data_IF_224804616362
#
_entry.id   IF_224804616362
#
_cell.length_a   1.000
_cell.length_b   1.000
_cell.length_c   1.000
_cell.angle_alpha   90.00
_cell.angle_beta   90.00
_cell.angle_gamma   90.00
#
_symmetry.space_group_name_H-M   'P 1'
#
loop_
_entity.id
_entity.type
_entity.pdbx_description
1 polymer ?
#
# COMPACT_ATOMS: atom_id res chain seq x y z
N UNK A 1 -19.58 16.80 -10.68
CA UNK A 1 -18.22 16.36 -10.88
C UNK A 1 -17.88 14.86 -9.57
N UNK A 2 -17.69 13.50 -10.65
CA UNK A 2 -17.55 13.10 -9.25
C UNK A 2 -16.56 13.21 -8.35
N UNK A 3 -16.86 12.43 -7.12
CA UNK A 3 -15.99 12.89 -6.27
C UNK A 3 -14.32 12.37 -6.60
N UNK A 4 -13.73 11.48 -7.43
CA UNK A 4 -12.63 11.24 -7.92
C UNK A 4 -12.23 12.27 -8.58
N UNK A 5 -12.69 13.09 -9.75
CA UNK A 5 -12.51 13.91 -10.51
C UNK A 5 -12.11 15.51 -9.59
N UNK A 6 -12.85 14.75 -8.58
CA UNK A 6 -12.40 16.26 -7.45
C UNK A 6 -11.20 16.49 -6.91
N UNK A 7 -10.82 14.70 -6.47
CA UNK A 7 -9.54 14.17 -5.63
C UNK A 7 -8.56 15.16 -6.90
N UNK A 8 -8.48 14.57 -8.32
CA UNK A 8 -7.62 15.02 -9.08
C UNK A 8 -7.41 16.01 -9.79
N UNK A 9 -8.70 17.33 -9.69
CA UNK A 9 -8.58 18.33 -9.89
C UNK A 9 -7.61 18.89 -8.62
N UNK A 10 -7.94 18.67 -7.15
CA UNK A 10 -6.95 19.06 -6.30
C UNK A 10 -5.35 18.69 -6.37
N UNK A 11 -5.42 17.52 -7.12
CA UNK A 11 -3.97 17.08 -6.85
C UNK A 11 -3.30 17.66 -7.99
N UNK A 12 -3.88 18.03 -9.50
CA UNK A 12 -3.45 19.61 -10.30
C UNK A 12 -3.01 20.39 -9.85
N UNK A 13 -4.00 20.73 -9.04
CA UNK A 13 -3.71 22.76 -8.46
C UNK A 13 -2.69 22.39 -7.16
N UNK A 14 -2.35 20.99 -6.68
CA UNK A 14 -1.61 20.42 -6.16
C UNK A 14 0.25 21.04 -6.53
N UNK A 15 0.06 20.44 -8.03
CA UNK A 15 1.69 20.49 -8.78
C UNK A 15 1.55 22.02 -9.12
N UNK A 16 0.70 22.60 -9.66
CA UNK A 16 0.75 24.17 -9.99
C UNK A 16 1.45 24.96 -8.87
N UNK A 17 0.76 24.94 -7.37
CA UNK A 17 1.31 25.30 -6.40
C UNK A 17 3.06 25.18 -5.73
N UNK A 18 2.79 23.66 -6.12
CA UNK A 18 4.01 23.15 -5.63
C UNK A 18 4.75 23.44 -7.02
N UNK A 19 5.52 23.84 -8.25
CA UNK A 19 5.93 24.48 -9.11
C UNK A 19 5.94 25.78 -9.13
N UNK A 20 4.99 26.35 -8.37
CA UNK A 20 5.68 28.04 -8.28
C UNK A 20 6.24 27.95 -6.76
N UNK A 21 5.92 27.40 -6.13
CA UNK A 21 6.62 27.67 -4.98
C UNK A 21 8.23 27.20 -5.02
N UNK A 22 8.44 26.04 -6.01
CA UNK A 22 9.66 25.71 -6.35
C UNK A 22 10.45 27.10 -6.98
N UNK A 23 10.22 27.83 -7.89
CA UNK A 23 10.66 28.69 -8.82
C UNK A 23 10.53 29.90 -7.78
N UNK A 24 9.95 29.99 -6.77
CA UNK A 24 10.13 30.88 -6.39
C UNK A 24 10.79 31.02 -5.03
N UNK A 25 11.63 29.57 -4.88
CA UNK A 25 12.89 29.30 -3.56
C UNK A 25 12.27 28.96 -2.79
N UNK A 26 11.09 28.09 -3.04
CA UNK A 26 10.68 27.16 -1.55
C UNK A 26 10.27 27.82 -0.30
N UNK A 27 9.67 28.83 -0.60
CA UNK A 27 9.19 29.83 0.22
C UNK A 27 8.37 28.95 1.41
N UNK A 28 7.61 28.19 1.12
CA UNK A 28 6.57 27.41 1.73
C UNK A 28 6.73 26.24 1.84
N UNK A 29 7.64 25.22 1.41
CA UNK A 29 8.54 24.21 1.79
C UNK A 29 7.11 23.32 0.81
N UNK A 30 6.43 23.69 -0.31
CA UNK A 30 5.84 23.05 -1.02
C UNK A 30 6.43 22.43 -2.66
N UNK A 31 7.55 23.54 -2.64
CA UNK A 31 8.37 23.15 -3.87
C UNK A 31 9.31 21.77 -3.73
N UNK A 32 9.92 22.16 -2.33
CA UNK A 32 10.26 20.95 -2.03
C UNK A 32 9.04 19.48 -1.34
N UNK A 33 8.54 19.55 -1.35
CA UNK A 33 7.42 18.16 -1.38
C UNK A 33 7.06 17.84 -3.00
N UNK A 34 6.85 18.88 -3.71
CA UNK A 34 6.75 18.54 -5.53
C UNK A 34 8.24 17.71 -5.84
N UNK A 35 9.45 18.17 -5.39
CA UNK A 35 10.22 17.46 -5.78
C UNK A 35 10.27 16.17 -4.93
N UNK A 36 10.14 15.82 -3.57
CA UNK A 36 9.94 14.92 -3.36
C UNK A 36 9.03 13.48 -3.85
N UNK A 37 7.82 13.93 -4.29
CA UNK A 37 6.71 13.34 -4.95
C UNK A 37 7.36 12.67 -6.49
N UNK A 38 7.87 13.70 -7.13
CA UNK A 38 9.10 13.36 -8.14
C UNK A 38 9.56 12.18 -7.75
N UNK A 39 10.65 12.46 -6.94
CA UNK A 39 11.77 11.62 -6.47
C UNK A 39 11.56 10.45 -5.79
N UNK A 40 10.33 10.27 -5.79
CA UNK A 40 9.76 8.99 -5.45
C UNK A 40 9.32 7.85 -6.39
N UNK A 41 9.43 8.36 -7.50
CA UNK A 41 9.65 7.19 -8.78
C UNK A 41 11.22 6.32 -8.51
N UNK A 42 12.16 6.57 -8.33
CA UNK A 42 13.47 5.64 -8.18
C UNK A 42 12.70 4.34 -7.18
N UNK A 43 12.75 4.93 -5.86
CA UNK A 43 12.40 3.66 -5.12
C UNK A 43 11.14 2.73 -5.40
N UNK A 44 9.76 3.34 -6.18
CA UNK A 44 8.74 2.92 -6.56
C UNK A 44 9.12 2.25 -7.86
N UNK A 45 10.03 2.45 -8.16
CA UNK A 45 10.25 1.55 -9.81
C UNK A 45 11.04 0.41 -9.14
N UNK A 46 12.37 0.68 -8.77
CA UNK A 46 12.98 -0.51 -7.88
C UNK A 46 12.09 -1.83 -6.95
N UNK A 47 10.87 -0.90 -6.10
CA UNK A 47 9.83 -2.05 -5.76
C UNK A 47 8.58 -2.80 -6.56
N UNK A 48 8.78 -1.78 -7.90
CA UNK A 48 7.33 -2.65 -8.26
C UNK A 48 7.58 -2.92 -9.88
N UNK A 49 8.64 -2.79 -10.44
CA UNK A 49 8.77 -2.79 -11.77
C UNK A 49 9.11 -4.42 -12.47
N UNK A 50 9.85 -5.26 -11.35
CA UNK A 50 10.40 -6.40 -11.63
C UNK A 50 9.14 -7.03 -11.19
N UNK A 51 7.88 -6.89 -10.61
CA UNK A 51 6.55 -7.08 -10.18
C UNK A 51 5.58 -7.40 -11.25
N UNK A 52 5.59 -6.25 -11.68
CA UNK A 52 4.66 -6.06 -12.73
C UNK A 52 4.94 -6.70 -14.15
N UNK A 53 6.37 -6.96 -14.45
CA UNK A 53 6.97 -7.23 -15.71
C UNK A 53 7.02 -8.91 -15.49
N UNK A 54 6.72 -9.67 -14.10
CA UNK A 54 6.96 -11.37 -13.88
C UNK A 54 5.62 -11.60 -13.97
N UNK A 55 4.64 -10.68 -13.65
CA UNK A 55 2.62 -10.81 -13.32
C UNK A 55 2.52 -12.16 -14.03
N UNK A 56 2.61 -11.77 -15.52
CA UNK A 56 2.46 -13.08 -16.30
C UNK A 56 3.09 -14.64 -16.37
N UNK A 57 3.85 -14.43 -15.82
CA UNK A 57 4.80 -15.60 -15.34
C UNK A 57 4.37 -16.71 -14.19
N UNK A 58 4.28 -15.16 -13.13
CA UNK A 58 3.97 -15.47 -11.86
C UNK A 58 2.40 -16.71 -11.94
N UNK A 59 1.74 -15.43 -12.57
CA UNK A 59 0.03 -16.00 -12.83
C UNK A 59 0.56 -17.46 -13.31
N UNK A 60 1.02 -17.84 -14.70
CA UNK A 60 1.16 -19.07 -15.40
C UNK A 60 1.81 -20.22 -14.60
N UNK A 61 2.84 -19.76 -13.61
CA UNK A 61 3.35 -20.75 -13.46
C UNK A 61 2.51 -21.37 -12.13
N UNK A 62 2.17 -20.62 -11.34
CA UNK A 62 1.36 -20.82 -10.12
C UNK A 62 -0.53 -20.98 -9.97
N UNK A 63 -0.95 -20.55 -11.18
CA UNK A 63 -2.58 -20.23 -11.67
C UNK A 63 -2.62 -21.68 -11.63
N UNK A 64 -2.48 -22.77 -11.82
CA UNK A 64 -2.55 -23.83 -12.24
C UNK A 64 -2.69 -24.87 -10.46
N UNK A 65 -2.33 -24.16 -9.31
CA UNK A 65 -2.08 -24.51 -8.12
C UNK A 65 -3.43 -23.88 -7.69
N UNK A 66 -3.33 -22.12 -7.90
CA UNK A 66 -3.89 -21.30 -6.70
C UNK A 66 -5.26 -21.31 -7.41
N UNK A 67 -6.09 -21.39 -8.92
CA UNK A 67 -7.16 -21.15 -9.04
C UNK A 67 -8.26 -22.11 -8.48
N UNK A 68 -7.72 -23.72 -8.37
CA UNK A 68 -8.39 -24.95 -7.97
C UNK A 68 -8.57 -24.24 -5.97
N UNK A 69 -7.22 -23.90 -5.76
CA UNK A 69 -8.15 -23.80 -4.31
C UNK A 69 -8.92 -22.49 -3.97
N UNK A 70 -8.57 -21.28 -4.79
CA UNK A 70 -9.54 -20.31 -4.41
C UNK A 70 -11.04 -20.82 -5.07
N UNK A 71 -11.35 -21.28 -6.19
CA UNK A 71 -12.55 -22.27 -6.35
C UNK A 71 -13.30 -22.50 -5.83
N UNK A 72 -12.41 -23.60 -4.58
CA UNK A 72 -12.83 -24.44 -3.51
C UNK A 72 -14.06 -24.14 -2.83
N UNK A 73 -13.31 -22.54 -2.65
CA UNK A 73 -14.19 -21.76 -1.41
C UNK A 73 -15.07 -20.69 -2.22
N UNK A 74 -14.98 -20.65 -3.55
CA UNK A 74 -15.75 -19.95 -4.70
C UNK A 74 -15.26 -18.29 -4.70
N UNK A 75 -14.29 -17.84 -4.13
CA UNK A 75 -13.12 -17.36 -3.91
C UNK A 75 -12.30 -16.69 -5.47
N UNK A 76 -12.23 -15.81 -5.84
CA UNK A 76 -11.75 -15.27 -7.13
C UNK A 76 -9.92 -15.52 -6.73
N UNK A 77 -9.36 -16.44 -7.75
CA UNK A 77 -7.65 -16.05 -7.43
C UNK A 77 -7.17 -15.37 -7.11
N UNK A 78 -7.83 -13.64 -7.75
CA UNK A 78 -7.02 -13.07 -7.96
C UNK A 78 -6.81 -11.95 -5.91
N UNK A 79 -7.46 -12.66 -5.53
CA UNK A 79 -6.87 -12.60 -4.11
C UNK A 79 -5.93 -13.30 -3.55
N UNK A 80 -5.08 -14.22 -4.13
CA UNK A 80 -3.80 -14.37 -3.88
C UNK A 80 -2.65 -13.49 -3.80
N UNK A 81 -2.92 -12.58 -4.84
CA UNK A 81 -2.00 -11.51 -5.11
C UNK A 81 -2.42 -10.71 -4.02
N UNK A 82 -2.60 -10.33 -3.01
CA UNK A 82 -3.19 -9.70 -2.09
C UNK A 82 -2.19 -10.34 -0.77
N UNK A 83 -1.35 -11.32 -1.10
CA UNK A 83 -0.40 -12.16 -0.12
C UNK A 83 0.94 -12.06 -0.57
N UNK A 84 1.27 -12.29 -2.14
CA UNK A 84 2.38 -12.64 -2.82
C UNK A 84 2.63 -11.62 -2.87
N UNK A 85 2.54 -10.28 -3.71
CA UNK A 85 2.69 -9.31 -4.24
C UNK A 85 2.99 -7.79 -3.12
N UNK A 86 4.07 -6.69 -3.60
CA UNK A 86 4.45 -5.99 -2.54
C UNK A 86 3.32 -5.11 -2.98
N UNK A 87 2.02 -4.92 -1.97
CA UNK A 87 1.26 -3.65 -2.02
C UNK A 87 0.66 -3.02 -3.51
N UNK A 88 1.40 -2.12 -3.86
CA UNK A 88 0.70 -2.11 -5.19
C UNK A 88 1.44 -2.43 -6.43
N UNK A 89 2.20 -3.12 -6.35
CA UNK A 89 2.73 -4.54 -7.41
C UNK A 89 1.82 -5.64 -7.32
N UNK A 90 0.94 -5.72 -6.20
CA UNK A 90 -0.31 -6.72 -6.16
C UNK A 90 -1.39 -6.50 -7.26
N UNK A 91 -1.63 -5.40 -7.71
CA UNK A 91 -2.77 -4.89 -8.91
C UNK A 91 -2.61 -5.62 -10.34
N UNK A 92 -0.78 -5.93 -10.69
CA UNK A 92 -0.80 -6.28 -12.19
C UNK A 92 -1.42 -7.71 -12.04
N UNK A 93 -0.70 -8.71 -10.94
CA UNK A 93 -0.79 -10.20 -10.55
C UNK A 93 -2.61 -10.39 -10.49
N UNK A 94 -2.93 -9.19 -9.19
CA UNK A 94 -4.51 -9.47 -9.36
C UNK A 94 -5.21 -9.85 -10.66
N UNK A 95 -4.79 -8.72 -11.51
CA UNK A 95 -5.66 -8.72 -13.06
C UNK A 95 -5.16 -10.16 -13.57
N UNK A 96 -4.22 -10.35 -13.15
CA UNK A 96 -3.87 -11.86 -14.47
C UNK A 96 -4.10 -12.84 -13.62
N UNK A 97 -4.79 -13.08 -12.62
CA UNK A 97 -5.10 -13.90 -12.06
C UNK A 97 -6.33 -13.78 -11.86
N UNK A 98 -7.47 -13.03 -12.31
CA UNK A 98 -8.72 -12.70 -12.29
C UNK A 98 -9.62 -13.89 -13.07
N UNK A 99 -11.08 -14.19 -12.72
CA UNK A 99 -12.05 -14.89 -13.30
C UNK A 99 -12.65 -13.66 -13.15
N UNK A 100 -12.58 -12.48 -12.63
CA UNK A 100 -13.85 -11.46 -12.36
C UNK A 100 -12.94 -10.35 -12.37
N UNK A 101 -13.44 -9.01 -13.34
CA UNK A 101 -12.52 -8.32 -12.94
C UNK A 101 -12.99 -7.13 -12.40
N UNK A 102 -13.90 -7.36 -11.43
CA UNK A 102 -14.53 -6.75 -10.03
C UNK A 102 -13.70 -7.11 -9.17
N UNK A 103 -13.53 -8.30 -8.86
CA UNK A 103 -12.26 -9.01 -8.17
C UNK A 103 -11.10 -8.93 -8.03
N UNK A 104 -10.79 -8.72 -9.06
CA UNK A 104 -9.14 -8.42 -9.31
C UNK A 104 -9.32 -7.01 -8.98
N UNK A 105 -9.71 -5.92 -9.01
CA UNK A 105 -9.81 -4.57 -8.64
C UNK A 105 -9.89 -4.45 -6.87
N UNK A 106 -11.06 -5.34 -6.25
CA UNK A 106 -11.03 -5.90 -4.67
C UNK A 106 -9.95 -5.93 -4.56
N UNK A 107 -9.16 -6.82 -4.81
CA UNK A 107 -7.89 -7.44 -4.47
C UNK A 107 -7.04 -6.57 -4.88
N UNK A 108 -6.43 -6.21 -5.77
CA UNK A 108 -5.33 -5.43 -6.49
C UNK A 108 -5.17 -4.19 -5.57
N UNK A 109 -6.58 -3.45 -5.63
CA UNK A 109 -6.17 -1.88 -5.24
C UNK A 109 -6.84 -1.69 -3.72
N UNK A 110 -7.75 -2.38 -3.71
CA UNK A 110 -8.29 -2.43 -1.99
C UNK A 110 -7.65 -2.72 -0.77
N UNK A 111 -7.39 -4.24 -1.29
CA UNK A 111 -7.70 -5.52 0.25
C UNK A 111 -6.02 -5.45 -0.72
N UNK A 112 -5.56 -5.21 -1.11
CA UNK A 112 -3.59 -4.88 -1.42
C UNK A 112 -3.42 -3.94 -0.42
N UNK A 113 -3.74 -2.79 -0.65
CA UNK A 113 -3.37 -1.72 0.11
C UNK A 113 -3.13 -1.80 1.12
N UNK A 114 -4.10 -2.86 1.93
CA UNK A 114 -4.24 -3.30 3.22
C UNK A 114 -3.35 -4.19 3.80
N UNK A 115 -3.36 -5.36 3.77
CA UNK A 115 -3.19 -6.73 3.54
C UNK A 115 -1.48 -6.54 3.26
N UNK A 116 -1.31 -6.70 1.78
CA UNK A 116 -0.23 -6.69 1.10
C UNK A 116 0.78 -5.77 1.52
N UNK A 117 0.44 -4.56 2.10
CA UNK A 117 1.29 -3.94 2.31
C UNK A 117 1.81 -4.07 3.79
N UNK A 118 0.53 -4.39 4.79
CA UNK A 118 0.94 -4.64 6.28
C UNK A 118 1.80 -6.22 5.98
N UNK A 119 1.74 -7.31 5.32
CA UNK A 119 2.69 -8.27 5.32
C UNK A 119 3.98 -7.94 5.00
N UNK A 120 4.09 -7.16 3.48
CA UNK A 120 5.22 -7.18 2.99
C UNK A 120 6.55 -5.86 3.40
N UNK A 121 5.85 -4.87 3.52
CA UNK A 121 5.84 -3.34 3.86
C UNK A 121 5.87 -3.08 5.67
N UNK A 122 5.06 -3.11 5.87
CA UNK A 122 4.69 -2.69 7.18
C UNK A 122 5.51 -3.04 8.58
N UNK A 123 4.78 -4.91 7.98
CA UNK A 123 5.57 -5.20 9.24
C UNK A 123 7.14 -5.03 9.32
N UNK A 124 7.87 -6.25 7.91
CA UNK A 124 9.33 -5.73 8.08
C UNK A 124 9.95 -4.51 8.33
N UNK A 125 9.32 -3.55 7.71
CA UNK A 125 9.97 -2.27 7.69
C UNK A 125 9.52 -1.40 9.15
N UNK A 126 8.35 -1.64 9.54
CA UNK A 126 8.23 -1.13 11.11
C UNK A 126 8.94 -1.34 12.06
N UNK A 127 9.25 -2.69 11.87
CA UNK A 127 10.49 -4.38 13.04
C UNK A 127 12.06 -3.33 12.39
N UNK A 128 11.95 -3.00 11.36
CA UNK A 128 13.52 -2.33 11.32
C UNK A 128 13.78 -0.86 11.85
N UNK A 129 12.90 -0.25 12.30
CA UNK A 129 12.65 1.24 12.43
C UNK A 129 12.34 1.39 13.71
N UNK A 130 11.39 0.34 14.04
CA UNK A 130 11.25 1.03 15.97
C UNK A 130 12.37 0.23 17.04
N UNK A 131 12.20 0.92 17.82
CA UNK A 131 12.98 0.67 19.24
C UNK A 131 12.30 -1.06 19.45
N UNK A 132 13.17 -1.74 19.85
CA UNK A 132 13.09 -2.91 20.62
C UNK A 132 12.14 -3.14 21.77
N UNK A 133 12.01 -2.01 22.72
CA UNK A 133 11.01 -2.24 23.88
C UNK A 133 9.41 -1.63 23.02
N UNK A 134 9.53 -1.16 21.54
CA UNK A 134 8.37 -0.91 21.10
C UNK A 134 7.78 -2.31 20.50
N UNK A 135 8.68 -2.86 20.51
CA UNK A 135 7.88 -4.26 19.93
C UNK A 135 6.48 -4.85 20.01
N UNK A 136 6.30 -5.17 21.49
CA UNK A 136 5.27 -5.28 21.92
C UNK A 136 3.70 -4.61 21.74
N UNK A 137 4.13 -3.19 21.84
CA UNK A 137 3.16 -2.14 20.98
C UNK A 137 2.82 -2.50 19.94
N UNK A 138 3.91 -2.63 18.87
CA UNK A 138 3.61 -2.68 17.63
C UNK A 138 2.85 -4.13 17.33
N UNK A 139 2.95 -5.15 17.99
CA UNK A 139 2.41 -6.47 17.85
C UNK A 139 0.98 -6.53 18.43
N UNK A 140 0.41 -5.57 19.26
CA UNK A 140 -0.78 -5.58 19.81
C UNK A 140 -1.43 -4.56 18.58
N UNK A 141 -0.80 -3.19 18.22
CA UNK A 141 -1.45 -2.40 17.24
C UNK A 141 -1.76 -3.11 15.77
N UNK A 142 -0.96 -4.37 15.30
CA UNK A 142 -1.25 -5.56 14.46
C UNK A 142 -2.42 -5.90 14.19
N UNK A 143 -2.09 -6.73 15.74
CA UNK A 143 -3.49 -7.54 16.05
C UNK A 143 -4.66 -6.94 15.68
N UNK A 144 -4.72 -5.43 16.57
CA UNK A 144 -6.31 -4.78 16.33
C UNK A 144 -6.37 -4.47 15.01
N UNK A 145 -5.50 -4.02 13.75
CA UNK A 145 -5.60 -3.04 12.68
C UNK A 145 -5.84 -4.24 11.53
N UNK A 146 -5.51 -5.50 11.00
CA UNK A 146 -5.60 -6.95 10.94
C UNK A 146 -7.25 -7.25 10.93
N UNK A 147 -7.93 -7.58 12.27
CA UNK A 147 -9.41 -7.25 12.37
C UNK A 147 -9.82 -6.10 11.47
N UNK A 148 -9.17 -5.20 11.04
CA UNK A 148 -9.99 -3.50 10.40
C UNK A 148 -10.15 -4.14 8.86
N UNK A 149 -8.95 -5.24 8.54
CA UNK A 149 -9.24 -5.20 7.04
C UNK A 149 -9.98 -6.06 6.23
N UNK A 150 -10.96 -7.11 6.97
CA UNK A 150 -12.40 -7.80 6.11
C UNK A 150 -13.17 -6.35 5.97
N UNK A 151 -13.26 -5.25 7.19
CA UNK A 151 -14.27 -4.74 7.11
C UNK A 151 -14.15 -3.47 6.30
N UNK A 152 -12.67 -3.05 6.22
CA UNK A 152 -12.26 -2.08 5.23
C UNK A 152 -12.70 -2.62 3.57
N UNK A 153 -12.23 -3.90 3.36
CA UNK A 153 -12.51 -4.65 2.36
C UNK A 153 -13.87 -4.81 1.67
N UNK A 154 -14.92 -5.01 2.39
CA UNK A 154 -15.97 -5.02 2.18
C UNK A 154 -16.66 -3.67 1.88
N UNK A 155 -16.67 -2.56 2.81
CA UNK A 155 -16.83 -1.21 2.87
C UNK A 155 -16.34 -0.30 1.28
N UNK A 156 -14.84 -0.99 1.25
CA UNK A 156 -14.56 -0.36 -0.24
C UNK A 156 -14.98 -0.95 -1.56
N UNK A 157 -15.44 -2.20 -1.33
CA UNK A 157 -15.70 -3.09 -2.20
C UNK A 157 -17.54 -2.20 -2.40
N UNK A 158 -18.18 -2.29 -1.41
CA UNK A 158 -19.14 -1.45 -1.72
C UNK A 158 -19.18 -0.78 -1.45
N UNK A 159 -18.74 0.61 -2.09
CA UNK A 159 -18.34 1.94 -1.90
C UNK A 159 -18.05 2.05 -4.02
N UNK A 160 -17.20 0.64 -3.77
CA UNK A 160 -16.69 0.61 -5.89
C UNK A 160 -18.39 0.47 -6.72
N UNK A 161 -19.19 0.19 -5.91
CA UNK A 161 -20.39 -0.26 -6.17
C UNK A 161 -20.12 -2.01 -6.92
N UNK A 162 -19.35 -2.55 -6.37
CA UNK A 162 -19.66 -4.46 -6.54
C UNK A 162 -20.47 -4.97 -5.47
N UNK A 163 -20.97 -6.20 -6.80
CA UNK A 163 -21.91 -7.06 -5.93
C UNK A 163 -21.31 -7.79 -4.61
N UNK A 164 -22.76 -7.17 -3.57
CA UNK A 164 -21.98 -7.63 -1.98
C UNK A 164 -21.68 -9.48 -2.12
N UNK A 165 -22.59 -10.14 -2.91
CA UNK A 165 -22.23 -11.53 -2.62
C UNK A 165 -20.63 -11.84 -2.78
N UNK A 166 -20.43 -11.17 -4.21
CA UNK A 166 -18.61 -11.41 -4.54
C UNK A 166 -18.00 -10.52 -3.77
N UNK A 167 -17.80 -9.85 -3.10
CA UNK A 167 -17.26 -8.97 -1.87
C UNK A 167 -17.10 -9.74 -0.79
N UNK A 168 -18.38 -10.79 -0.19
CA UNK A 168 -18.34 -11.37 0.88
C UNK A 168 -17.47 -12.65 0.32
N UNK A 169 -17.87 -13.24 -0.39
CA UNK A 169 -16.91 -14.48 -1.08
C UNK A 169 -15.32 -14.67 -0.66
N UNK A 170 -15.01 -13.09 -1.63
CA UNK A 170 -14.13 -12.48 -1.96
C UNK A 170 -13.15 -12.77 -0.73
N UNK A 171 -13.81 -11.92 0.62
CA UNK A 171 -13.21 -11.84 2.05
C UNK A 171 -12.76 -12.97 2.57
N UNK A 172 -13.10 -14.42 2.25
CA UNK A 172 -13.45 -15.31 2.88
C UNK A 172 -11.90 -15.94 3.35
N UNK A 173 -10.92 -15.95 2.12
CA UNK A 173 -9.58 -15.86 2.03
C UNK A 173 -8.98 -15.18 2.75
N UNK A 174 -9.60 -13.54 2.62
CA UNK A 174 -8.59 -12.76 4.04
C UNK A 174 -8.86 -12.51 5.38
N UNK A 175 -10.62 -12.93 4.96
CA UNK A 175 -10.61 -13.19 6.96
C UNK A 175 -9.95 -14.30 7.62
N UNK A 176 -10.03 -15.40 7.02
CA UNK A 176 -8.80 -16.67 7.35
C UNK A 176 -7.79 -16.36 7.20
N UNK A 177 -7.12 -15.46 6.84
CA UNK A 177 -5.47 -15.19 6.41
C UNK A 177 -4.99 -14.20 7.37
N UNK A 178 -6.07 -13.33 8.17
CA UNK A 178 -5.95 -11.54 8.78
C UNK A 178 -6.17 -12.80 10.15
N UNK A 179 -6.58 -13.84 10.54
CA UNK A 179 -6.95 -14.93 11.63
C UNK A 179 -5.87 -15.50 11.57
N UNK A 180 -5.39 -15.88 11.02
CA UNK A 180 -3.95 -17.02 11.18
C UNK A 180 -2.86 -15.86 11.31
N UNK A 181 -2.79 -15.38 10.64
CA UNK A 181 -1.83 -13.91 11.17
C UNK A 181 -1.99 -13.43 12.37
N UNK A 182 -2.99 -13.02 13.00
CA UNK A 182 -3.72 -12.58 14.50
C UNK A 182 -2.83 -13.67 15.62
N UNK A 183 -3.68 -14.82 15.40
CA UNK A 183 -3.79 -16.34 16.26
C UNK A 183 -1.50 -16.21 16.06
N UNK A 184 -1.21 -16.43 14.71
CA UNK A 184 0.39 -16.26 14.80
C UNK A 184 1.42 -15.23 15.51
N UNK A 185 0.80 -14.43 15.97
CA UNK A 185 1.27 -12.74 16.60
C UNK A 185 1.17 -13.05 17.66
N UNK A 186 -0.01 -13.56 18.70
CA UNK A 186 -0.13 -14.27 19.67
C UNK A 186 0.30 -14.99 20.14
N UNK A 187 0.18 -16.16 19.53
CA UNK A 187 1.00 -17.73 20.21
C UNK A 187 2.26 -17.69 19.55
N UNK A 188 2.57 -17.17 18.83
CA UNK A 188 4.31 -17.42 18.41
C UNK A 188 5.02 -16.19 17.85
N UNK A 189 5.29 -15.23 17.99
CA UNK A 189 5.10 -13.50 17.60
C UNK A 189 6.70 -14.24 17.47
N UNK A 190 7.30 -14.67 17.84
CA UNK A 190 8.74 -14.90 17.08
C UNK A 190 9.02 -14.97 15.89
N UNK A 191 8.56 -16.12 15.45
CA UNK A 191 8.18 -17.17 14.44
C UNK A 191 7.78 -15.89 13.02
N UNK A 192 6.57 -15.64 13.86
CA UNK A 192 5.84 -14.85 12.99
C UNK A 192 6.56 -13.85 12.35
N UNK A 193 7.62 -12.73 13.37
CA UNK A 193 8.34 -11.77 12.78
C UNK A 193 8.99 -12.22 11.62
N UNK A 194 10.05 -13.26 12.45
CA UNK A 194 11.45 -13.98 11.25
C UNK A 194 10.61 -13.81 10.18
N UNK A 195 9.71 -14.92 9.96
CA UNK A 195 8.49 -15.10 8.84
C UNK A 195 8.51 -14.43 8.20
N UNK A 196 7.95 -13.16 8.33
CA UNK A 196 7.76 -11.46 7.89
C UNK A 196 8.61 -10.93 7.36
N UNK A 197 9.42 -11.21 8.30
CA UNK A 197 11.37 -10.76 7.70
C UNK A 197 12.04 -11.48 6.10
N UNK A 198 12.08 -12.74 6.27
CA UNK A 198 12.19 -13.76 5.24
C UNK A 198 11.99 -13.58 4.08
N UNK A 199 10.20 -13.18 4.49
CA UNK A 199 8.88 -13.43 3.59
C UNK A 199 9.58 -12.14 2.35
N UNK A 200 9.80 -10.48 3.29
CA UNK A 200 9.74 -9.80 2.93
C UNK A 200 11.03 -9.72 1.94
N UNK A 201 12.18 -10.34 2.35
CA UNK A 201 13.50 -10.76 1.55
C UNK A 201 13.38 -11.18 0.31
N UNK A 202 12.67 -12.18 0.13
CA UNK A 202 12.12 -12.99 -0.43
C UNK A 202 11.57 -12.22 -2.00
N UNK A 203 10.61 -11.82 -1.78
CA UNK A 203 9.94 -10.90 -2.36
C UNK A 203 10.63 -9.62 -3.12
N UNK A 204 11.68 -9.26 -2.17
CA UNK A 204 12.79 -8.12 -3.06
C UNK A 204 13.53 -8.59 -4.20
N UNK A 205 14.07 -10.49 -3.57
CA UNK A 205 14.87 -10.96 -4.61
C UNK A 205 14.12 -11.26 -5.77
N UNK A 206 12.51 -11.59 -5.71
CA UNK A 206 11.50 -11.85 -7.17
C UNK A 206 11.60 -10.88 -7.97
N UNK A 207 11.41 -9.43 -7.05
CA UNK A 207 11.44 -8.10 -7.90
C UNK A 207 12.37 -7.60 -8.32
N UNK A 208 13.71 -7.91 -8.11
CA UNK A 208 14.97 -7.57 -8.50
C UNK A 208 15.24 -8.42 -9.58
N UNK A 209 15.39 -10.10 -9.60
CA UNK A 209 15.32 -11.01 -10.77
C UNK A 209 14.67 -10.38 -11.78
N UNK A 210 13.18 -9.98 -11.65
CA UNK A 210 12.68 -9.70 -12.46
C UNK A 210 12.83 -8.38 -12.72
N UNK A 211 13.26 -7.36 -12.58
CA UNK A 211 13.79 -6.10 -12.87
C UNK A 211 14.57 -6.01 -13.59
N UNK A 212 15.83 -6.88 -12.99
CA UNK A 212 17.47 -7.19 -13.95
C UNK A 212 16.75 -8.24 -15.20
N UNK A 213 16.35 -9.38 -15.29
CA UNK A 213 15.72 -9.52 -16.13
C UNK A 213 15.19 -8.93 -17.38
N UNK A 214 14.18 -8.39 -17.33
CA UNK A 214 12.82 -7.33 -18.15
C UNK A 214 14.45 -5.93 -18.74
N UNK A 215 14.93 -5.66 -17.53
CA UNK A 215 15.86 -4.50 -18.36
C UNK A 215 17.32 -5.34 -18.96
N UNK A 216 17.78 -6.66 -18.81
CA UNK A 216 18.94 -6.82 -19.41
C UNK A 216 17.81 -7.42 -21.16
N UNK A 217 16.72 -7.91 -20.84
CA UNK A 217 15.83 -7.94 -22.69
C UNK A 217 15.71 -6.89 -23.33
N UNK A 218 15.65 -5.10 -22.36
CA UNK A 218 15.53 -4.22 -23.17
C UNK A 218 16.46 -4.20 -23.87
N UNK A 219 17.82 -3.83 -23.36
CA UNK A 219 18.91 -3.66 -23.70
C UNK A 219 19.93 -4.74 -24.75
N UNK A 220 19.14 -5.60 -25.13
CA UNK A 220 19.99 -6.85 -25.67
C UNK A 220 19.29 -7.68 -26.16
N UNK A 221 17.69 -7.21 -26.47
CA UNK A 221 17.15 -8.35 -27.32
C UNK A 221 16.78 -9.62 -26.85
N UNK A 222 17.79 -10.36 -25.99
CA UNK A 222 17.72 -11.51 -25.37
C UNK A 222 16.72 -11.86 -24.10
N UNK A 223 15.82 -12.61 -24.35
CA UNK A 223 15.04 -13.08 -23.81
C UNK A 223 15.34 -14.01 -22.24
N UNK A 224 15.72 -13.61 -21.09
CA UNK A 224 16.19 -14.12 -20.10
C UNK A 224 15.38 -15.15 -19.42
N UNK A 225 13.88 -14.56 -19.12
CA UNK A 225 12.63 -15.38 -18.59
C UNK A 225 11.26 -15.26 -19.78
N UNK A 226 11.04 -16.19 -20.58
CA UNK A 226 10.20 -16.29 -21.56
C UNK A 226 8.81 -16.05 -20.76
N UNK A 227 7.87 -15.19 -21.71
CA UNK A 227 6.67 -14.91 -20.99
C UNK A 227 6.50 -13.52 -19.99
N UNK A 228 7.43 -12.84 -19.65
CA UNK A 228 7.65 -11.79 -19.24
C UNK A 228 6.49 -10.56 -19.92
N UNK A 229 5.78 -9.77 -18.85
CA UNK A 229 5.65 -8.09 -19.42
C UNK A 229 6.83 -7.37 -20.06
N UNK A 230 6.43 -6.51 -21.07
CA UNK A 230 7.72 -5.84 -21.24
C UNK A 230 7.94 -4.80 -20.40
N UNK A 231 9.26 -4.54 -19.80
CA UNK A 231 9.42 -3.36 -18.76
C UNK A 231 8.99 -1.70 -18.79
N UNK A 232 8.68 -1.30 -20.30
CA UNK A 232 8.08 -0.20 -20.32
C UNK A 232 6.64 -0.10 -19.66
N UNK A 233 6.10 -1.57 -19.59
CA UNK A 233 4.71 -1.47 -19.14
C UNK A 233 4.79 -0.94 -17.52
N UNK A 234 5.81 -1.70 -16.68
CA UNK A 234 6.09 -1.36 -15.64
C UNK A 234 6.56 0.35 -15.38
N UNK A 235 7.38 1.26 -16.16
CA UNK A 235 7.73 2.25 -15.93
C UNK A 235 6.74 2.98 -16.87
N UNK A 236 5.63 2.86 -17.20
CA UNK A 236 4.98 3.80 -17.38
C UNK A 236 3.78 4.17 -16.34
N UNK A 237 3.61 3.09 -15.81
CA UNK A 237 3.08 3.02 -14.34
C UNK A 237 3.21 3.47 -13.51
N UNK A 238 5.02 3.55 -13.25
CA UNK A 238 5.76 4.41 -12.45
C UNK A 238 5.66 5.94 -12.53
N UNK A 239 6.00 6.26 -14.00
CA UNK A 239 5.76 7.56 -14.80
C UNK A 239 4.02 8.35 -14.14
N UNK A 240 3.01 7.71 -14.26
CA UNK A 240 1.32 7.98 -14.51
C UNK A 240 1.71 8.24 -12.45
N UNK A 241 2.01 7.52 -11.51
CA UNK A 241 2.31 7.36 -10.40
C UNK A 241 2.80 9.03 -9.74
N UNK A 242 3.98 9.17 -10.17
CA UNK A 242 4.95 10.19 -10.34
C UNK A 242 4.47 11.94 -10.81
N UNK A 243 4.11 11.48 -11.50
CA UNK A 243 3.14 12.87 -11.96
C UNK A 243 1.97 13.18 -11.34
N UNK A 244 1.10 12.34 -10.76
CA UNK A 244 0.16 12.44 -9.30
C UNK A 244 0.72 13.04 -8.24
N UNK A 245 2.11 12.12 -7.96
CA UNK A 245 2.72 12.79 -6.75
C UNK A 245 3.07 14.01 -6.54
N UNK A 246 3.57 14.77 -7.76
CA UNK A 246 4.03 16.14 -7.67
C UNK A 246 2.91 16.75 -7.42
N UNK A 247 1.27 16.82 -6.96
CA UNK A 247 0.49 17.50 -6.87
C UNK A 247 -0.20 17.03 -5.41
N UNK A 248 0.04 15.61 -4.81
CA UNK A 248 -0.04 15.01 -3.69
C UNK A 248 0.59 15.59 -2.99
N UNK A 249 1.72 15.31 -2.65
CA UNK A 249 2.82 15.65 -1.60
C UNK A 249 2.34 17.05 -1.06
N UNK A 250 2.71 18.04 -2.43
CA UNK A 250 2.12 19.17 -1.31
C UNK A 250 1.21 19.81 -0.63
N UNK A 251 -0.03 19.39 -1.25
CA UNK A 251 -1.70 19.12 -1.00
C UNK A 251 -1.86 18.50 0.49
N UNK A 252 -1.26 17.05 0.32
CA UNK A 252 -0.84 16.43 2.24
C UNK A 252 -0.38 17.63 2.85
N UNK A 253 0.72 17.78 2.73
CA UNK A 253 1.92 19.14 3.75
C UNK A 253 0.79 20.37 3.76
N UNK A 254 -0.17 21.01 3.00
CA UNK A 254 -1.63 21.54 3.70
C UNK A 254 -2.55 21.21 4.75
N UNK A 255 -2.93 20.35 3.75
CA UNK A 255 -4.03 19.29 4.78
C UNK A 255 -3.35 18.72 5.97
N UNK A 256 -2.36 17.90 6.64
CA UNK A 256 -1.85 17.96 7.81
C UNK A 256 -1.24 19.11 8.09
N UNK A 257 -0.82 20.22 7.71
CA UNK A 257 -1.28 21.33 9.00
C UNK A 257 -1.76 22.28 9.18
N UNK A 258 -2.83 21.94 8.54
CA UNK A 258 -4.62 22.47 8.80
C UNK A 258 -5.17 21.44 9.92
N UNK A 259 -5.28 20.06 9.93
CA UNK A 259 -5.32 19.16 10.90
C UNK A 259 -4.58 19.23 11.89
N UNK A 260 -3.72 19.95 11.67
CA UNK A 260 -2.62 19.40 13.18
C UNK A 260 -3.92 19.77 14.44
N UNK A 261 -3.85 20.76 14.32
CA UNK A 261 -4.93 21.52 15.77
C UNK A 261 -6.03 20.62 16.13
N UNK A 262 -6.79 20.59 15.10
CA UNK A 262 -7.92 19.34 15.32
C UNK A 262 -7.61 18.03 15.77
N UNK A 263 -6.76 17.39 15.22
CA UNK A 263 -6.19 16.41 15.45
C UNK A 263 -5.16 15.86 16.84
N UNK A 264 -4.44 17.01 17.12
CA UNK A 264 -3.75 16.80 18.60
C UNK A 264 -5.51 17.23 19.14
N UNK A 265 -6.04 17.39 19.17
CA UNK A 265 -7.03 18.00 20.54
C UNK A 265 -7.99 16.34 20.36
N UNK A 266 -8.14 15.96 19.01
CA UNK A 266 -8.76 14.92 19.30
C UNK A 266 -7.61 13.64 19.98
N UNK A 267 -6.32 13.84 19.49
CA UNK A 267 -5.14 12.56 20.08
C UNK A 267 -5.61 13.03 22.18
N UNK A 268 -5.50 14.19 21.75
CA UNK A 268 -5.81 13.95 23.68
C UNK A 268 -6.93 13.39 24.54
N UNK A 269 -8.25 13.68 23.88
CA UNK A 269 -9.30 13.08 24.10
C UNK A 269 -9.48 11.49 24.13
N UNK A 270 -8.59 10.91 22.86
CA UNK A 270 -8.21 9.43 23.02
C UNK A 270 -7.46 9.09 24.35
N UNK A 271 -6.62 9.97 24.74
CA UNK A 271 -5.37 9.88 25.77
C UNK A 271 -4.14 10.19 25.52
N UNK A 272 -3.84 9.68 24.24
CA UNK A 272 -2.53 10.03 23.62
C UNK A 272 -1.55 11.43 23.57
N UNK A 273 -0.57 11.18 23.88
CA UNK A 273 0.57 12.30 23.69
C UNK A 273 0.40 12.79 22.20
N UNK A 274 0.91 14.02 22.37
CA UNK A 274 1.18 14.77 21.04
C UNK A 274 1.55 14.27 20.27
N UNK A 275 2.89 13.32 20.28
CA UNK A 275 3.45 12.48 19.36
C UNK A 275 2.54 11.72 18.72
N UNK A 276 1.71 10.49 19.31
CA UNK A 276 0.95 9.88 19.61
C UNK A 276 -0.16 10.55 18.31
N UNK A 277 -0.84 11.75 18.61
CA UNK A 277 -1.64 12.68 17.86
C UNK A 277 -1.56 12.70 16.63
N UNK A 278 -0.17 13.61 16.41
CA UNK A 278 0.22 13.48 14.80
C UNK A 278 0.41 11.98 14.19
N UNK A 279 0.65 11.22 15.09
CA UNK A 279 1.41 10.20 13.67
C UNK A 279 0.05 9.56 13.08
N UNK A 280 -1.04 9.74 13.28
CA UNK A 280 -2.43 9.52 13.14
C UNK A 280 -2.91 10.03 11.85
N UNK A 281 -2.45 11.66 11.81
CA UNK A 281 -2.17 12.25 10.46
C UNK A 281 -1.04 11.76 9.13
N UNK A 282 -0.02 11.95 10.28
CA UNK A 282 1.23 11.63 8.91
C UNK A 282 1.05 10.16 8.42
N UNK A 283 0.62 8.91 9.25
CA UNK A 283 0.51 7.64 8.35
C UNK A 283 -0.10 7.85 7.00
N UNK A 284 -1.60 8.57 6.81
CA UNK A 284 -2.06 9.02 5.67
C UNK A 284 -1.02 9.39 4.46
N UNK A 285 -0.04 9.87 4.71
CA UNK A 285 1.27 10.69 3.76
C UNK A 285 1.87 9.46 3.69
N UNK A 286 2.53 9.16 4.92
CA UNK A 286 3.81 8.36 4.78
C UNK A 286 4.20 7.28 6.61
N UNK A 287 3.96 6.05 6.12
CA UNK A 287 4.38 5.23 7.69
C UNK A 287 5.55 5.17 8.24
N UNK A 288 7.10 5.60 7.35
CA UNK A 288 7.81 5.40 7.56
C UNK A 288 8.04 6.62 9.08
N UNK A 289 8.37 8.06 8.92
CA UNK A 289 7.95 8.53 10.15
C UNK A 289 7.30 8.13 11.32
N UNK A 290 6.56 8.09 11.22
CA UNK A 290 5.45 7.46 12.34
C UNK A 290 6.24 6.16 13.09
N UNK A 291 7.12 5.25 12.10
CA UNK A 291 7.86 3.84 13.17
C UNK A 291 8.81 4.83 13.74
N UNK A 292 9.43 5.87 13.47
CA UNK A 292 10.17 6.83 13.87
C UNK A 292 10.48 7.62 14.69
N UNK A 293 9.07 7.98 15.10
CA UNK A 293 8.55 8.60 16.19
C UNK A 293 7.94 7.99 17.18
N UNK A 294 7.75 6.34 16.83
CA UNK A 294 7.30 5.50 17.69
C UNK A 294 8.12 5.41 19.02
N UNK A 295 8.63 5.70 19.51
CA UNK A 295 9.97 6.09 20.69
C UNK A 295 9.40 7.08 21.70
N UNK A 296 9.18 8.13 21.15
CA UNK A 296 8.32 8.95 21.74
C UNK A 296 7.08 9.23 22.02
N UNK A 297 6.18 8.04 21.38
CA UNK A 297 5.00 8.04 21.92
C UNK A 297 4.53 6.98 23.26
N UNK A 298 3.51 7.58 23.74
CA UNK A 298 3.21 7.17 25.01
C UNK A 298 2.45 5.59 24.52
N UNK A 299 2.29 4.20 25.23
CA UNK A 299 1.94 3.14 25.20
C UNK A 299 1.19 2.94 24.31
N UNK A 300 -0.39 3.96 24.52
CA UNK A 300 -1.81 3.85 23.91
C UNK A 300 -1.01 4.69 22.36
N UNK A 301 -0.72 5.54 22.44
CA UNK A 301 -0.18 6.00 21.27
C UNK A 301 0.51 4.97 20.06
N UNK A 302 1.32 4.41 20.70
CA UNK A 302 2.05 3.19 19.99
C UNK A 302 0.50 2.25 19.52
N UNK A 303 -0.06 1.49 20.11
CA UNK A 303 -1.01 0.81 19.92
C UNK A 303 -1.70 1.31 18.56
N UNK A 304 -2.54 2.48 19.28
CA UNK A 304 -3.61 3.16 17.69
C UNK A 304 -2.89 3.37 17.01
N UNK A 305 -1.83 4.07 17.01
CA UNK A 305 -0.96 4.32 15.20
C UNK A 305 -0.60 2.88 14.85
N UNK A 306 0.13 1.93 15.67
CA UNK A 306 0.15 0.67 14.83
C UNK A 306 -1.44 0.54 14.16
N UNK A 307 -2.12 0.27 14.87
CA UNK A 307 -3.34 -0.36 14.37
C UNK A 307 -4.00 0.48 13.33
N UNK A 308 -4.37 1.75 13.26
CA UNK A 308 -3.70 2.40 12.51
C UNK A 308 -3.63 2.04 10.76
N UNK A 309 -2.30 2.21 11.65
CA UNK A 309 -1.49 1.90 9.67
C UNK A 309 -1.71 0.94 9.35
N UNK A 310 -2.61 -0.85 9.88
CA UNK A 310 -3.05 -1.46 8.94
C UNK A 310 -3.57 -0.81 7.84
N UNK A 311 -5.45 -0.34 8.15
CA UNK A 311 -6.11 0.30 6.98
C UNK A 311 -5.40 0.94 6.32
N UNK A 312 -4.36 2.16 6.67
CA UNK A 312 -4.46 3.47 6.78
C UNK A 312 -3.39 4.20 5.96
N UNK A 313 -2.15 3.20 6.12
CA UNK A 313 -0.63 3.52 5.56
C UNK A 313 -0.32 4.36 3.89
N UNK A 314 -0.05 5.45 4.07
CA UNK A 314 0.22 6.09 3.07
C UNK A 314 -1.08 6.21 2.01
N UNK A 315 -2.36 5.88 2.69
CA UNK A 315 -3.42 6.03 1.68
C UNK A 315 -3.74 7.01 1.16
N UNK A 316 -3.23 8.74 1.69
CA UNK A 316 -3.36 9.49 0.98
C UNK A 316 -2.16 10.31 0.17
N UNK A 317 -1.19 9.29 0.15
CA UNK A 317 0.23 9.17 -0.12
C UNK A 317 0.21 8.12 -1.09
N UNK A 318 1.02 7.22 -1.41
CA UNK A 318 1.40 6.39 -2.66
C UNK A 318 0.23 5.96 -2.77
N UNK A 319 -0.83 5.29 -2.57
CA UNK A 319 -1.68 4.45 -3.03
C UNK A 319 -2.81 5.30 -3.39
N UNK A 320 -2.72 6.88 -2.65
CA UNK A 320 -3.52 7.41 -3.84
C UNK A 320 -3.32 7.53 -5.08
N UNK A 321 -1.31 8.22 -4.92
CA UNK A 321 -0.91 8.10 -6.29
C UNK A 321 -1.31 7.23 -7.15
N UNK A 322 -0.67 5.86 -6.63
CA UNK A 322 -1.13 4.15 -7.65
C UNK A 322 -2.18 4.41 -8.37
N UNK A 323 -3.46 4.37 -7.28
CA UNK A 323 -4.71 4.08 -8.13
C UNK A 323 -5.24 4.98 -8.55
N UNK A 324 -4.75 6.51 -8.76
CA UNK A 324 -4.92 7.95 -9.67
C UNK A 324 -4.34 7.59 -10.85
N UNK A 325 -2.97 6.86 -10.95
CA UNK A 325 -2.36 6.79 -12.01
C UNK A 325 -2.91 5.45 -13.02
N UNK A 326 -3.43 4.39 -12.53
CA UNK A 326 -4.04 3.09 -13.16
C UNK A 326 -5.28 2.68 -13.03
N UNK A 327 -6.32 3.14 -12.12
CA UNK A 327 -7.68 3.02 -12.18
C UNK A 327 -8.28 4.44 -11.55
N UNK A 328 -8.39 5.66 -12.04
CA UNK A 328 -8.71 6.75 -11.63
C UNK A 328 -10.57 7.04 -10.68
N UNK A 329 -11.10 5.89 -11.32
CA UNK A 329 -12.27 5.60 -10.66
C UNK A 329 -12.37 4.80 -9.44
N UNK A 330 -11.51 4.06 -9.21
CA UNK A 330 -11.28 3.13 -7.78
C UNK A 330 -10.85 3.90 -6.30
N UNK A 331 -10.42 5.74 -7.20
CA UNK A 331 -10.34 6.68 -5.96
C UNK A 331 -10.61 6.69 -4.63
N UNK A 332 -11.75 6.62 -4.70
CA UNK A 332 -13.10 6.24 -3.74
C UNK A 332 -12.96 5.15 -2.91
N UNK A 333 -13.06 4.31 -3.74
CA UNK A 333 -13.41 3.03 -2.61
C UNK A 333 -11.88 2.68 -1.85
N UNK A 334 -10.45 3.06 -2.61
CA UNK A 334 -9.44 2.90 -2.19
C UNK A 334 -9.19 3.66 -1.09
N UNK A 335 -9.60 5.03 -1.02
CA UNK A 335 -8.99 6.06 -0.09
C UNK A 335 -9.68 6.30 1.49
#
# INVERSE_FOLDING_TARGET
MSFDKFIIWIMAIGVIIGGLDRIFGNRFGLGEKFEEGFNSMGPLALGMVGIVTLAPVIAKVLGPVIIPIFNLVGADPAMFATILANDMGGYPLAMELAQNEEAGLLAGLIVAAMLGCTIVFSIPVGLGLIEYEDRPFFAKGLLAGLTTIPVGGIIGGLIAGFDIKMVLINMIPVIVLSVLLALGLVYIPKMMINGALIFGKFIVVVITVGLAAAAFEELTGVVIIPGMAPIMDGLVIIGQIGVVLLGTFPILTLIVKALEKPLNAVGQKLGMNATGAAGIVITLANSIPVYKMMKDMDPKGKVINTAWLVPATAALGDHLGFTAGVRPDMITPVV
#
